data_IF_729664207896
#
_entry.id   IF_729664207896
#
_cell.length_a   1.000
_cell.length_b   1.000
_cell.length_c   1.000
_cell.angle_alpha   90.00
_cell.angle_beta   90.00
_cell.angle_gamma   90.00
#
_symmetry.space_group_name_H-M   'P 1'
#
loop_
_entity.id
_entity.type
_entity.pdbx_description
1 polymer ?
#
# COMPACT_ATOMS: atom_id res chain seq x y z
N UNK A 1 -5.77 16.66 22.94
CA UNK A 1 -6.58 16.44 21.53
C UNK A 1 -6.59 15.07 20.92
N UNK A 2 -8.11 14.66 20.25
CA UNK A 2 -7.79 13.66 19.96
C UNK A 2 -6.47 13.02 18.32
N UNK A 3 -6.56 11.81 18.30
CA UNK A 3 -5.47 11.51 17.05
C UNK A 3 -6.01 12.59 15.95
N UNK A 4 -7.70 12.24 15.92
CA UNK A 4 -8.14 13.05 14.35
C UNK A 4 -8.03 14.39 14.12
N UNK A 5 -8.25 15.33 15.49
CA UNK A 5 -7.62 16.52 15.42
C UNK A 5 -6.24 17.12 15.24
N UNK A 6 -5.34 16.10 15.29
CA UNK A 6 -3.80 16.21 15.39
C UNK A 6 -3.43 16.06 13.81
N UNK A 7 -4.34 15.31 13.08
CA UNK A 7 -4.21 15.16 11.61
C UNK A 7 -4.36 16.18 10.82
N UNK A 8 -6.03 16.55 11.24
CA UNK A 8 -6.50 17.90 10.99
C UNK A 8 -5.87 19.39 10.82
N UNK A 9 -5.43 19.34 11.82
CA UNK A 9 -4.43 20.78 12.16
C UNK A 9 -2.75 19.94 11.06
N UNK A 10 -2.44 19.03 10.92
CA UNK A 10 -1.60 18.73 9.84
C UNK A 10 -1.91 19.06 8.65
N UNK A 11 -2.82 18.76 7.94
CA UNK A 11 -3.30 19.33 7.00
C UNK A 11 -3.71 20.77 6.67
N UNK A 12 -3.89 21.35 7.72
CA UNK A 12 -4.19 22.97 7.57
C UNK A 12 -3.00 23.87 7.66
N UNK A 13 -1.89 22.70 8.15
CA UNK A 13 -0.86 23.40 8.34
C UNK A 13 0.34 23.31 7.63
N UNK A 14 -0.16 22.23 6.53
CA UNK A 14 0.79 21.91 5.13
C UNK A 14 1.43 23.00 4.29
N UNK A 15 2.61 22.99 3.70
CA UNK A 15 3.17 23.99 2.51
C UNK A 15 2.78 23.42 1.55
N UNK A 16 1.19 23.68 1.34
CA UNK A 16 1.01 23.17 -0.46
C UNK A 16 1.66 23.83 -1.38
N UNK A 17 1.97 24.83 -1.30
CA UNK A 17 2.56 25.82 -2.55
C UNK A 17 3.91 25.12 -2.48
N UNK A 18 4.36 24.98 -1.54
CA UNK A 18 5.97 24.79 -1.48
C UNK A 18 6.45 22.99 -1.78
N UNK A 19 5.34 22.24 -1.99
CA UNK A 19 4.89 21.19 -2.24
C UNK A 19 5.01 20.30 -3.81
N UNK A 20 6.35 20.27 -3.87
CA UNK A 20 6.95 19.61 -5.26
C UNK A 20 6.21 18.02 -5.58
N UNK A 21 6.25 17.24 -4.83
CA UNK A 21 5.91 15.35 -4.58
C UNK A 21 5.23 15.12 -3.91
N UNK A 22 4.00 14.21 -4.10
CA UNK A 22 3.11 13.85 -3.61
C UNK A 22 3.62 12.20 -3.97
N UNK A 23 3.41 11.63 -2.54
CA UNK A 23 3.93 10.04 -2.52
C UNK A 23 3.03 9.32 -2.05
N UNK A 24 2.74 8.23 -2.86
CA UNK A 24 0.96 7.27 -2.59
C UNK A 24 1.53 6.02 -1.98
N UNK A 25 0.82 5.44 -1.05
CA UNK A 25 0.24 4.05 -0.51
C UNK A 25 -0.51 4.09 -1.72
N UNK A 26 -0.45 2.75 -1.30
CA UNK A 26 -1.28 1.59 -2.63
C UNK A 26 -2.70 1.15 -2.08
N UNK A 27 -1.98 0.19 -0.75
CA UNK A 27 -2.80 -0.20 0.07
C UNK A 27 -3.70 0.65 0.64
N UNK A 28 -5.41 0.55 0.94
CA UNK A 28 -6.41 1.96 1.06
C UNK A 28 -6.16 3.07 0.61
N UNK A 29 -5.42 2.94 0.52
CA UNK A 29 -4.62 4.79 -0.63
C UNK A 29 -5.41 4.35 -2.18
N UNK A 30 -5.20 3.51 -2.34
CA UNK A 30 -5.20 3.64 -4.30
C UNK A 30 -6.30 2.31 -4.61
N UNK A 31 -6.04 1.47 -3.81
CA UNK A 31 -6.78 0.23 -3.65
C UNK A 31 -6.91 -0.31 -2.60
N UNK A 32 -8.17 -1.12 -2.66
CA UNK A 32 -8.98 -1.59 -1.33
C UNK A 32 -8.08 -2.86 -0.79
N UNK A 33 -7.76 -2.91 0.15
CA UNK A 33 -7.09 -4.06 1.15
C UNK A 33 -7.89 -4.67 2.22
N UNK A 34 -8.90 -5.47 1.70
CA UNK A 34 -9.91 -6.14 3.12
C UNK A 34 -9.67 -7.96 2.83
N UNK A 35 -8.89 -8.24 3.27
CA UNK A 35 -8.70 -9.94 3.54
C UNK A 35 -9.72 -10.19 3.90
N UNK A 36 -10.25 -9.67 4.95
CA UNK A 36 -11.90 -10.90 4.86
C UNK A 36 -12.89 -10.90 3.96
N UNK A 37 -13.67 -9.89 3.21
CA UNK A 37 -14.07 -10.09 1.90
C UNK A 37 -13.16 -10.74 1.06
N UNK A 38 -11.80 -10.87 0.96
CA UNK A 38 -11.16 -11.83 -0.33
C UNK A 38 -11.30 -12.97 -0.02
N UNK A 39 -11.18 -13.68 1.26
CA UNK A 39 -11.96 -15.10 2.06
C UNK A 39 -13.06 -15.33 1.99
N UNK A 40 -14.23 -14.30 2.01
CA UNK A 40 -15.69 -14.62 1.55
C UNK A 40 -15.81 -15.07 0.28
N UNK A 41 -15.57 -14.21 -0.79
CA UNK A 41 -15.08 -14.66 -2.22
C UNK A 41 -14.23 -15.58 -2.70
N UNK A 42 -13.22 -15.94 -2.18
CA UNK A 42 -12.25 -17.19 -2.44
C UNK A 42 -12.97 -18.37 -2.14
N UNK A 43 -13.18 -18.36 -1.15
CA UNK A 43 -13.88 -19.93 -0.50
C UNK A 43 -15.27 -20.03 0.25
N UNK A 44 -16.30 -19.71 -0.86
CA UNK A 44 -17.47 -19.15 -0.35
C UNK A 44 -18.09 -20.96 0.16
N UNK A 45 -18.96 -20.31 1.48
CA UNK A 45 -19.47 -21.07 2.23
C UNK A 45 -18.79 -22.10 3.19
N UNK A 46 -17.28 -21.85 3.35
CA UNK A 46 -16.24 -22.82 4.06
C UNK A 46 -15.53 -21.83 4.98
N UNK A 47 -16.41 -21.27 6.44
CA UNK A 47 -15.87 -20.50 7.37
C UNK A 47 -15.19 -20.34 7.64
N UNK A 48 -14.90 -21.75 7.99
CA UNK A 48 -13.80 -22.42 8.57
C UNK A 48 -12.31 -22.23 7.86
N UNK A 49 -12.32 -22.32 6.37
CA UNK A 49 -10.73 -22.54 5.61
C UNK A 49 -10.90 -20.64 5.81
N UNK A 50 -12.40 -19.75 5.38
CA UNK A 50 -12.18 -19.06 5.49
C UNK A 50 -11.27 -17.63 6.60
N UNK A 51 -11.64 -18.36 8.01
CA UNK A 51 -11.12 -17.67 9.05
C UNK A 51 -9.23 -18.33 9.28
N UNK A 52 -8.77 -19.39 8.63
CA UNK A 52 -7.34 -19.95 8.27
C UNK A 52 -6.79 -19.56 7.60
N UNK A 53 -7.04 -19.68 6.70
CA UNK A 53 -6.35 -18.33 5.28
C UNK A 53 -6.38 -17.15 6.31
N UNK A 54 -7.23 -16.42 6.54
CA UNK A 54 -7.13 -14.99 7.66
C UNK A 54 -6.13 -14.94 7.99
N UNK A 55 -5.76 -15.95 9.32
CA UNK A 55 -4.99 -15.87 9.94
C UNK A 55 -3.49 -16.49 9.61
N UNK A 56 -3.23 -17.53 8.98
CA UNK A 56 -2.53 -18.40 7.71
C UNK A 56 -1.49 -18.09 7.02
N UNK A 57 -2.27 -17.29 6.03
CA UNK A 57 -1.66 -16.51 4.97
C UNK A 57 -1.52 -14.60 5.05
N UNK A 58 -2.78 -14.39 5.14
CA UNK A 58 -2.86 -12.51 5.33
C UNK A 58 -2.53 -12.31 6.54
N UNK A 59 -2.66 -12.79 7.71
CA UNK A 59 -2.40 -12.25 9.25
C UNK A 59 -1.07 -13.35 9.62
N UNK A 60 -0.61 -13.69 8.70
CA UNK A 60 0.61 -14.77 8.72
C UNK A 60 1.79 -14.20 8.84
N UNK A 61 2.73 -15.05 9.57
CA UNK A 61 4.29 -14.76 9.64
C UNK A 61 5.16 -14.79 8.46
N UNK A 62 4.39 -15.00 7.66
CA UNK A 62 4.58 -14.88 5.93
C UNK A 62 4.70 -13.83 5.21
N UNK A 63 3.53 -13.07 5.68
CA UNK A 63 3.35 -11.70 4.90
C UNK A 63 4.56 -11.46 4.85
N UNK A 64 5.44 -10.50 5.50
CA UNK A 64 6.40 -9.25 5.70
C UNK A 64 7.43 -9.86 4.95
N UNK A 65 7.42 -10.97 4.58
CA UNK A 65 8.60 -11.90 3.60
C UNK A 65 8.07 -11.44 2.10
N UNK A 66 6.84 -11.58 1.88
CA UNK A 66 6.20 -11.74 0.77
C UNK A 66 6.48 -9.76 -0.05
N UNK A 67 6.46 -8.93 1.15
CA UNK A 67 5.86 -7.76 1.11
C UNK A 67 7.53 -7.04 0.90
N UNK A 68 8.75 -8.04 1.45
CA UNK A 68 10.02 -8.19 1.35
C UNK A 68 10.87 -8.41 -0.50
N UNK A 69 9.89 -9.20 -0.86
CA UNK A 69 9.92 -10.03 -2.09
C UNK A 69 11.38 -11.06 -1.61
N UNK A 70 11.17 -11.65 -0.25
CA UNK A 70 12.53 -12.48 -0.16
C UNK A 70 11.57 -14.08 0.03
N UNK A 71 10.42 -13.78 0.03
CA UNK A 71 9.59 -15.35 -0.39
C UNK A 71 8.91 -15.44 -1.92
N UNK A 72 8.57 -16.15 -2.32
CA UNK A 72 7.79 -16.45 -3.50
C UNK A 72 6.59 -17.12 -2.96
N UNK A 73 5.04 -16.69 -3.78
CA UNK A 73 4.04 -17.60 -3.71
C UNK A 73 3.54 -19.02 -3.53
N UNK A 74 4.78 -19.68 -4.52
CA UNK A 74 4.65 -21.09 -4.78
C UNK A 74 5.18 -22.07 -3.86
N UNK A 75 6.69 -21.25 -3.15
CA UNK A 75 7.52 -21.94 -1.96
C UNK A 75 7.05 -21.35 -0.73
N UNK A 76 5.83 -20.20 -0.12
CA UNK A 76 5.21 -20.17 0.51
C UNK A 76 4.03 -20.85 0.85
N UNK A 77 3.62 -21.64 -0.44
CA UNK A 77 2.17 -22.46 -0.54
C UNK A 77 2.52 -23.76 0.11
N UNK A 78 4.02 -24.16 -0.20
CA UNK A 78 4.38 -25.00 0.48
C UNK A 78 4.82 -25.28 1.74
N UNK A 79 5.67 -24.37 2.53
CA UNK A 79 5.66 -23.80 3.99
C UNK A 79 4.54 -23.90 4.19
N UNK A 80 3.33 -23.12 4.18
CA UNK A 80 2.08 -23.29 4.66
C UNK A 80 1.04 -24.65 4.51
N UNK A 81 1.38 -25.40 3.50
CA UNK A 81 1.12 -26.84 3.63
C UNK A 81 1.64 -27.59 4.52
N UNK A 82 2.84 -27.74 4.56
CA UNK A 82 3.65 -28.39 5.67
C UNK A 82 3.62 -28.08 6.93
N UNK A 83 2.84 -26.95 7.12
CA UNK A 83 3.14 -26.69 8.36
C UNK A 83 1.06 -26.46 9.13
N UNK A 84 0.65 -26.20 7.88
CA UNK A 84 -1.02 -26.15 8.49
C UNK A 84 -1.94 -27.46 8.14
N UNK A 85 -1.57 -27.56 6.45
CA UNK A 85 -1.78 -28.87 6.24
C UNK A 85 -3.20 -28.94 5.67
N UNK A 86 -3.33 -28.02 4.95
CA UNK A 86 -4.17 -27.38 3.48
C UNK A 86 -3.37 -27.87 1.97
N UNK A 87 -4.30 -28.01 1.42
CA UNK A 87 -3.67 -28.36 0.07
C UNK A 87 -2.82 -27.20 -0.45
N UNK A 88 -1.83 -27.64 -1.30
CA UNK A 88 -0.87 -26.29 -1.58
C UNK A 88 -1.68 -25.36 -2.99
N UNK A 89 -2.78 -25.90 -3.39
CA UNK A 89 -3.50 -25.35 -3.75
C UNK A 89 -4.61 -24.07 -3.88
N UNK A 90 -4.90 -24.92 -2.31
CA UNK A 90 -5.88 -23.55 -1.67
C UNK A 90 -5.23 -22.70 -1.05
N UNK A 91 -3.69 -22.64 -0.74
CA UNK A 91 -2.94 -21.70 -0.04
C UNK A 91 -2.54 -20.78 -1.70
N UNK A 92 -1.96 -21.21 -2.53
CA UNK A 92 -1.82 -20.70 -4.00
C UNK A 92 -3.24 -19.32 -4.22
N UNK A 93 -4.75 -20.35 -4.13
CA UNK A 93 -5.78 -19.92 -4.37
C UNK A 93 -6.31 -18.28 -3.49
N UNK A 94 -5.62 -18.68 -1.88
CA UNK A 94 -5.70 -17.35 -1.08
C UNK A 94 -4.47 -16.32 -1.54
N UNK A 95 -3.49 -16.76 -2.01
CA UNK A 95 -2.06 -16.11 -2.30
C UNK A 95 -2.52 -15.01 -3.83
N UNK A 96 -3.08 -15.99 -4.72
CA UNK A 96 -3.64 -15.18 -5.77
C UNK A 96 -4.43 -14.68 -6.32
N UNK A 97 -5.48 -14.95 -5.51
CA UNK A 97 -7.43 -15.00 -5.76
C UNK A 97 -7.47 -13.15 -5.24
N UNK A 98 -6.82 -12.93 -4.40
CA UNK A 98 -6.83 -11.79 -3.49
C UNK A 98 -6.95 -11.01 -4.48
N UNK A 99 -5.95 -11.03 -6.22
CA UNK A 99 -5.60 -9.85 -6.72
C UNK A 99 -6.99 -9.20 -7.50
N UNK A 100 -7.44 -10.24 -7.48
CA UNK A 100 -8.24 -10.25 -8.70
C UNK A 100 -9.86 -9.26 -8.22
N UNK A 101 -10.26 -9.71 -6.70
CA UNK A 101 -11.51 -9.19 -5.98
C UNK A 101 -10.78 -7.45 -5.56
N UNK A 102 -9.58 -6.75 -5.58
CA UNK A 102 -9.49 -5.59 -5.23
C UNK A 102 -9.95 -4.33 -6.15
N UNK A 103 -11.22 -3.92 -5.54
CA UNK A 103 -11.58 -2.36 -5.97
C UNK A 103 -11.12 -1.50 -6.06
N UNK A 104 -10.18 -0.44 -6.80
CA UNK A 104 -10.42 0.63 -6.77
C UNK A 104 -10.75 1.74 -5.86
N UNK A 105 -10.09 2.55 -4.94
CA UNK A 105 -10.39 3.37 -3.95
C UNK A 105 -10.59 4.85 -5.09
N UNK A 106 -11.38 5.33 -5.63
CA UNK A 106 -11.75 6.61 -6.54
C UNK A 106 -11.17 7.71 -6.15
N UNK A 107 -11.57 8.06 -4.38
CA UNK A 107 -11.09 9.40 -4.07
C UNK A 107 -9.32 8.83 -4.02
N UNK A 108 -8.45 8.10 -3.72
CA UNK A 108 -7.27 7.89 -3.97
C UNK A 108 -6.38 8.65 -5.54
N UNK A 109 -7.55 7.80 -6.44
CA UNK A 109 -7.47 8.15 -7.88
C UNK A 109 -7.77 9.68 -8.08
N UNK A 110 -9.05 10.28 -7.76
CA UNK A 110 -9.13 11.25 -8.27
C UNK A 110 -7.61 12.58 -7.70
N UNK A 111 -7.28 12.04 -6.01
CA UNK A 111 -6.69 13.14 -5.78
C UNK A 111 -5.40 12.84 -6.78
N UNK A 112 -4.83 11.89 -6.64
CA UNK A 112 -3.47 11.61 -7.40
C UNK A 112 -3.77 12.37 -9.21
N UNK A 113 -4.42 12.62 -9.68
CA UNK A 113 -5.23 12.84 -11.25
C UNK A 113 -5.02 14.33 -11.02
N UNK A 114 -5.59 14.37 -9.52
CA UNK A 114 -5.72 16.34 -9.50
C UNK A 114 -4.52 16.41 -9.14
N UNK A 115 -3.23 16.10 -8.18
CA UNK A 115 -2.13 16.69 -7.97
C UNK A 115 -1.18 16.16 -9.35
N UNK A 116 -1.87 15.48 -10.52
CA UNK A 116 -0.78 15.59 -11.43
C UNK A 116 -1.21 16.50 -12.40
N UNK A 117 -2.50 17.26 -12.44
CA UNK A 117 -2.82 18.44 -13.18
C UNK A 117 -2.52 20.10 -12.23
N UNK A 118 -2.16 19.93 -11.33
CA UNK A 118 -1.49 21.34 -10.57
C UNK A 118 -0.21 21.03 -10.72
N UNK A 119 0.58 19.98 -11.94
CA UNK A 119 1.88 19.88 -11.99
C UNK A 119 2.78 19.26 -11.08
N UNK A 120 2.39 18.73 -9.93
CA UNK A 120 3.24 18.07 -9.18
C UNK A 120 3.52 16.55 -9.20
N UNK A 121 5.08 15.96 -9.02
CA UNK A 121 5.26 14.64 -9.40
C UNK A 121 4.72 13.90 -8.15
N UNK A 122 3.80 12.79 -9.07
CA UNK A 122 3.75 11.19 -8.61
C UNK A 122 4.40 10.53 -7.89
N UNK A 123 5.02 9.91 -6.78
CA UNK A 123 5.89 8.68 -6.69
C UNK A 123 4.74 7.52 -5.89
N UNK A 124 5.26 6.04 -5.73
CA UNK A 124 4.50 5.17 -4.95
C UNK A 124 5.31 5.12 -3.90
N UNK A 125 4.84 5.20 -2.83
CA UNK A 125 6.06 3.89 -1.51
C UNK A 125 4.75 2.83 -0.70
N UNK A 126 5.12 1.58 -1.37
CA UNK A 126 4.49 0.78 -1.22
C UNK A 126 5.05 -0.68 -0.53
N UNK A 127 4.48 -0.95 0.93
CA UNK A 127 4.71 -2.52 1.22
C UNK A 127 4.06 -3.61 0.19
N UNK A 128 4.38 -4.45 -1.00
CA UNK A 128 3.71 -4.63 -1.78
C UNK A 128 4.32 -6.26 -1.94
N UNK A 129 3.80 -7.39 -2.47
CA UNK A 129 4.56 -8.51 -3.20
C UNK A 129 4.30 -8.60 -4.29
N UNK A 130 5.44 -9.06 -5.14
CA UNK A 130 6.44 -8.32 -6.34
C UNK A 130 5.10 -8.92 -7.53
N UNK A 131 4.77 -10.19 -7.26
CA UNK A 131 3.46 -10.68 -8.19
C UNK A 131 2.33 -9.77 -8.19
N UNK A 132 2.23 -9.25 -6.94
CA UNK A 132 0.65 -8.51 -6.97
C UNK A 132 0.96 -6.77 -7.28
N UNK A 133 1.97 -6.80 -6.87
CA UNK A 133 2.13 -5.26 -8.09
C UNK A 133 2.80 -5.35 -9.27
N UNK A 134 3.07 -6.09 -9.93
CA UNK A 134 2.86 -6.03 -11.54
C UNK A 134 1.60 -6.24 -12.42
N UNK A 135 1.03 -7.21 -10.92
CA UNK A 135 -0.38 -7.77 -11.71
C UNK A 135 -1.31 -6.18 -11.63
N UNK A 136 -1.15 -5.73 -10.70
CA UNK A 136 -1.69 -4.34 -10.72
C UNK A 136 -1.19 -3.24 -11.79
N UNK A 137 -0.61 -3.14 -11.82
CA UNK A 137 0.52 -1.94 -12.46
C UNK A 137 0.96 -2.35 -14.11
N UNK A 138 1.02 -3.30 -14.16
CA UNK A 138 0.96 -4.41 -15.59
C UNK A 138 -0.26 -4.48 -16.20
N UNK A 139 -1.39 -5.23 -15.70
CA UNK A 139 -2.45 -5.59 -16.49
C UNK A 139 -3.57 -4.87 -15.89
N UNK A 140 -3.94 -5.02 -14.56
CA UNK A 140 -5.95 -5.00 -14.22
C UNK A 140 -5.46 -3.25 -14.05
N UNK A 141 -5.16 -2.38 -13.47
CA UNK A 141 -5.46 -0.48 -13.87
C UNK A 141 -3.88 -0.23 -14.47
N UNK A 142 -3.28 -1.00 -15.64
CA UNK A 142 -1.92 -0.15 -15.74
C UNK A 142 -1.96 1.40 -16.28
N UNK A 143 -3.50 1.55 -17.08
CA UNK A 143 -3.36 3.32 -17.54
C UNK A 143 -3.79 3.99 -16.58
N UNK A 144 -4.02 3.42 -15.04
CA UNK A 144 -4.20 4.46 -13.92
C UNK A 144 -2.97 4.41 -13.16
N UNK A 145 -2.21 3.77 -13.39
CA UNK A 145 -0.35 3.58 -12.56
C UNK A 145 0.17 4.10 -13.95
N UNK A 146 0.39 4.47 -14.82
CA UNK A 146 0.23 5.26 -15.88
C UNK A 146 0.81 6.93 -15.73
N UNK A 147 0.31 7.46 -14.81
CA UNK A 147 0.31 8.62 -13.92
C UNK A 147 1.60 9.08 -13.31
N UNK A 148 2.07 7.57 -12.58
CA UNK A 148 3.25 8.21 -11.18
C UNK A 148 4.71 8.13 -12.11
N UNK A 149 5.66 9.29 -11.81
CA UNK A 149 6.71 9.35 -12.25
C UNK A 149 7.69 8.35 -11.80
N UNK A 150 7.47 7.47 -10.80
CA UNK A 150 8.22 6.34 -10.35
C UNK A 150 7.53 5.91 -9.26
N UNK A 151 8.81 5.45 -7.66
CA UNK A 151 8.54 4.69 -6.89
C UNK A 151 9.42 3.84 -5.70
N UNK A 152 9.06 3.62 -4.79
CA UNK A 152 9.98 2.49 -4.25
C UNK A 152 8.92 1.53 -3.93
N UNK A 153 9.02 0.18 -3.93
CA UNK A 153 8.25 -0.92 -3.37
C UNK A 153 9.33 -1.95 -3.02
N UNK A 154 8.91 -2.18 -1.47
CA UNK A 154 9.54 -3.38 -0.76
C UNK A 154 10.15 -3.92 -1.07
N UNK A 155 9.42 -5.10 -2.26
CA UNK A 155 9.69 -6.52 -3.28
C UNK A 155 10.72 -5.84 -3.82
N UNK A 156 11.29 -4.76 -4.44
CA UNK A 156 12.04 -4.68 -5.26
C UNK A 156 13.81 -4.29 -3.98
N UNK A 157 13.23 -3.22 -2.89
CA UNK A 157 14.49 -2.84 -2.58
C UNK A 157 14.27 -3.58 -1.17
N UNK A 158 14.06 -4.65 -0.55
CA UNK A 158 13.55 -5.40 0.62
C UNK A 158 13.69 -4.68 1.79
N UNK A 159 13.04 -3.78 1.79
CA UNK A 159 12.91 -3.02 3.33
C UNK A 159 11.34 -2.44 3.12
N UNK A 160 10.74 -2.68 4.11
CA UNK A 160 9.22 -2.61 4.60
C UNK A 160 9.14 -1.15 5.56
N UNK A 161 7.90 -0.77 5.07
CA UNK A 161 7.46 0.46 5.93
C UNK A 161 7.14 0.30 7.40
N UNK A 162 7.31 0.20 8.39
CA UNK A 162 7.89 2.04 9.05
C UNK A 162 9.63 1.77 8.60
N UNK A 163 10.13 0.91 7.80
CA UNK A 163 11.65 0.67 8.31
C UNK A 163 12.34 2.00 7.39
N UNK A 164 13.52 2.95 8.36
CA UNK A 164 14.01 3.75 7.68
C UNK A 164 14.80 3.89 6.70
N UNK A 165 15.08 2.73 5.90
CA UNK A 165 16.20 2.47 5.06
C UNK A 165 15.15 2.63 3.85
N UNK A 166 13.70 2.34 3.78
CA UNK A 166 12.86 2.48 2.54
C UNK A 166 12.36 3.64 2.30
N UNK A 167 12.53 4.53 2.87
CA UNK A 167 11.98 6.19 2.99
C UNK A 167 13.50 6.75 2.88
N UNK A 168 14.66 6.32 2.90
CA UNK A 168 15.87 7.11 2.48
C UNK A 168 15.80 6.27 1.04
N UNK A 169 15.14 5.58 0.51
CA UNK A 169 15.48 4.71 -0.85
C UNK A 169 14.73 5.02 -1.65
N UNK A 170 13.26 5.79 -1.49
CA UNK A 170 12.55 6.70 -2.35
C UNK A 170 13.08 7.88 -1.81
N UNK A 171 14.10 8.56 -1.35
CA UNK A 171 14.35 9.92 -1.25
C UNK A 171 15.71 10.00 -2.29
N UNK A 172 16.35 8.43 -2.47
CA UNK A 172 17.47 8.70 -3.27
C UNK A 172 17.59 8.07 -4.56
N UNK A 173 16.25 7.44 -4.92
CA UNK A 173 15.88 6.43 -6.05
C UNK A 173 14.93 7.89 -6.84
N UNK A 174 14.18 8.89 -6.47
CA UNK A 174 13.39 9.40 -6.75
C UNK A 174 13.73 11.16 -6.97
N UNK A 175 15.13 11.30 -6.15
CA UNK A 175 15.27 12.46 -5.99
C UNK A 175 14.72 13.60 -5.38
N UNK A 176 14.30 13.04 -4.48
CA UNK A 176 13.27 14.14 -3.15
C UNK A 176 13.57 15.38 -2.42
N UNK A 177 13.12 16.17 -2.31
CA UNK A 177 13.48 16.84 -0.92
C UNK A 177 12.60 16.65 -0.44
N UNK A 178 13.06 15.90 0.83
CA UNK A 178 11.63 15.46 1.86
C UNK A 178 11.16 17.10 2.59
N UNK A 179 11.41 18.02 2.31
CA UNK A 179 10.50 19.31 3.17
C UNK A 179 9.25 19.70 2.31
N UNK A 180 9.84 19.19 0.35
CA UNK A 180 8.59 19.85 -0.80
C UNK A 180 8.09 18.30 -1.00
N UNK A 181 7.93 17.28 -0.34
CA UNK A 181 7.42 15.97 -0.11
C UNK A 181 6.26 15.39 0.64
N UNK A 182 5.49 15.33 -0.17
CA UNK A 182 4.22 14.32 1.13
C UNK A 182 3.88 13.33 1.27
N UNK A 183 3.89 12.29 1.70
CA UNK A 183 3.25 11.18 2.00
C UNK A 183 2.21 10.77 2.35
N UNK A 184 1.20 9.77 2.06
CA UNK A 184 0.11 9.47 2.08
C UNK A 184 -0.23 8.21 2.17
N UNK A 185 -0.73 7.77 3.81
CA UNK A 185 -0.81 6.40 3.89
C UNK A 185 -1.68 6.38 4.66
N UNK A 186 -2.37 4.56 4.61
CA UNK A 186 -3.73 4.57 5.73
C UNK A 186 -2.98 3.96 7.34
N UNK A 187 -1.76 3.87 6.85
CA UNK A 187 -1.02 3.34 8.91
C UNK A 187 -0.32 4.46 9.22
N UNK A 188 -0.94 5.28 10.35
CA UNK A 188 0.09 5.51 10.76
C UNK A 188 1.48 6.03 11.70
N UNK A 189 1.94 4.34 11.86
CA UNK A 189 3.30 4.19 11.99
C UNK A 189 4.11 4.34 10.35
N UNK A 190 3.18 3.70 9.42
CA UNK A 190 4.42 4.47 8.45
C UNK A 190 4.32 5.76 7.59
N UNK A 191 3.14 6.65 8.17
CA UNK A 191 2.92 8.22 8.25
C UNK A 191 4.72 8.45 9.17
N UNK A 192 4.58 8.12 10.58
CA UNK A 192 5.70 8.84 11.37
C UNK A 192 6.85 8.42 11.05
N UNK A 193 6.97 7.31 10.54
CA UNK A 193 8.74 6.94 10.08
C UNK A 193 9.03 7.53 8.62
N UNK A 194 7.93 8.16 7.61
CA UNK A 194 8.06 8.95 6.70
C UNK A 194 8.78 10.67 7.51
N UNK A 195 7.86 11.01 8.53
CA UNK A 195 8.33 12.46 9.43
C UNK A 195 9.36 12.15 9.64
N UNK A 196 9.63 10.87 10.47
CA UNK A 196 11.11 10.59 11.04
C UNK A 196 12.26 11.00 10.08
N UNK A 197 12.02 10.75 8.81
CA UNK A 197 12.97 11.31 7.61
C UNK A 197 12.41 12.36 6.89
N UNK A 198 11.86 13.53 7.64
CA UNK A 198 11.69 14.55 7.10
C UNK A 198 10.99 14.76 5.69
N UNK A 199 9.95 13.98 5.35
CA UNK A 199 8.36 14.11 4.85
C UNK A 199 7.78 14.69 5.27
N UNK A 200 6.87 15.24 4.86
CA UNK A 200 5.48 15.30 5.30
C UNK A 200 4.39 14.60 5.25
N UNK A 201 4.06 14.25 6.27
CA UNK A 201 2.77 12.90 6.68
C UNK A 201 1.04 13.31 6.78
N UNK A 202 0.84 12.50 5.90
CA UNK A 202 -0.53 12.58 5.64
C UNK A 202 -1.18 11.55 5.87
N UNK A 203 -1.92 11.09 6.99
CA UNK A 203 -2.79 9.82 7.66
C UNK A 203 -4.04 9.87 6.97
N UNK A 204 -3.99 8.93 6.11
CA UNK A 204 -5.67 8.81 5.80
C UNK A 204 -6.39 7.59 6.55
N UNK A 205 -7.34 8.64 7.66
CA UNK A 205 -7.75 7.62 8.32
C UNK A 205 -9.49 7.17 7.62
N UNK A 206 -9.89 8.25 7.41
CA UNK A 206 -11.26 8.00 6.52
C UNK A 206 -11.65 8.21 5.27
N UNK A 207 -12.46 8.09 4.71
CA UNK A 207 -13.27 8.01 3.65
C UNK A 207 -13.42 9.58 3.46
N UNK A 208 -12.98 10.04 2.13
CA UNK A 208 -13.23 11.75 2.01
C UNK A 208 -12.82 12.44 2.30
N UNK A 209 -11.14 12.27 2.66
CA UNK A 209 -10.18 12.64 3.42
C UNK A 209 -9.43 13.77 2.78
N UNK A 210 -9.33 12.63 1.30
CA UNK A 210 -8.16 13.08 0.09
C UNK A 210 -9.09 14.10 -0.58
N UNK A 211 -10.94 14.19 -0.64
CA UNK A 211 -11.20 15.02 -1.47
C UNK A 211 -11.40 16.69 -1.04
N UNK A 212 -10.66 16.62 0.49
CA UNK A 212 -10.44 17.73 0.90
C UNK A 212 -8.75 18.23 0.19
N UNK A 213 -8.27 18.01 -0.21
CA UNK A 213 -7.01 18.18 -0.58
C UNK A 213 -7.05 19.12 -1.92
N UNK A 214 -8.43 19.79 -2.39
CA UNK A 214 -8.70 20.31 -3.66
C UNK A 214 -9.94 21.13 -3.38
N UNK A 215 -10.24 21.59 -2.10
CA UNK A 215 -11.41 22.68 -1.59
C UNK A 215 -10.67 24.19 -1.97
#
# INVERSE_FOLDING_TARGET
MSEASRFDLMYETMPWDAVDAIVFDIGNVLIRYAPDNFVELLFPSDVKKQQDMLAQVYGGKYWPSFDRGTLGYDEAAQLLHEEYGYAVEDYLHALRGWLDVKPPIEEGWRAARKCKEMGKKLYLLSNYPKEGFEFLTKKKFADRFAIFDGGTISCYCHYNKPEDDIYQELIRACNLTPERTVFIDDTLKNVEGAMKNGIHGYHRHENGMMDRFFI
#
